data_IF_231616247819
#
_entry.id   IF_231616247819
#
_cell.length_a   1.000
_cell.length_b   1.000
_cell.length_c   1.000
_cell.angle_alpha   90.00
_cell.angle_beta   90.00
_cell.angle_gamma   90.00
#
_symmetry.space_group_name_H-M   'P 1'
#
loop_
_entity.id
_entity.type
_entity.pdbx_description
1 polymer ?
#
# COMPACT_ATOMS: atom_id res chain seq x y z
N UNK A 1 -12.59 4.20 2.13
CA UNK A 1 -11.08 3.60 3.13
C UNK A 1 -11.30 2.55 3.07
N UNK A 2 -10.12 1.85 2.42
CA UNK A 2 -9.94 0.23 2.79
C UNK A 2 -9.34 0.21 4.14
N UNK A 3 -9.69 -1.46 4.62
CA UNK A 3 -9.72 -1.84 5.82
C UNK A 3 -8.24 -3.28 5.28
N UNK A 4 -7.60 -2.78 6.39
CA UNK A 4 -5.90 -3.65 5.74
C UNK A 4 -5.51 -4.08 7.65
N UNK A 5 -4.52 -5.04 7.30
CA UNK A 5 -4.01 -5.34 8.62
C UNK A 5 -2.53 -5.23 8.28
N UNK A 6 -1.22 -5.16 9.28
CA UNK A 6 -0.13 -5.86 8.90
C UNK A 6 -0.06 -7.40 9.40
N UNK A 7 0.64 -7.69 8.34
CA UNK A 7 0.98 -9.34 8.66
C UNK A 7 2.47 -9.44 9.64
N UNK A 8 2.39 -9.48 10.83
CA UNK A 8 2.99 -8.80 11.58
C UNK A 8 3.40 -10.72 12.16
N UNK A 9 2.66 -12.06 11.76
CA UNK A 9 3.68 -13.52 11.80
C UNK A 9 4.77 -13.40 10.69
N UNK A 10 4.73 -12.36 9.53
CA UNK A 10 5.80 -12.74 8.49
C UNK A 10 7.35 -12.24 8.86
N UNK A 11 8.21 -13.20 8.55
CA UNK A 11 9.55 -12.44 8.48
C UNK A 11 9.91 -11.96 7.64
N UNK A 12 9.26 -11.45 6.28
CA UNK A 12 9.86 -10.47 5.28
C UNK A 12 9.46 -9.07 6.07
N UNK A 13 10.78 -8.32 5.42
CA UNK A 13 11.05 -6.63 5.40
C UNK A 13 11.09 -6.23 4.02
N UNK A 14 10.65 -5.25 3.87
CA UNK A 14 9.12 -4.65 5.06
C UNK A 14 7.88 -5.82 5.43
N UNK A 15 7.49 -5.40 6.46
CA UNK A 15 6.16 -6.01 7.04
C UNK A 15 4.74 -5.92 6.21
N UNK A 16 4.70 -7.01 5.05
CA UNK A 16 3.54 -6.82 4.27
C UNK A 16 1.84 -6.44 5.30
N UNK A 17 1.64 -6.05 4.67
CA UNK A 17 -0.17 -5.88 4.44
C UNK A 17 -1.10 -6.47 3.55
N UNK A 18 -1.81 -6.73 4.50
CA UNK A 18 -3.15 -7.63 3.85
C UNK A 18 -4.08 -7.02 4.09
N UNK A 19 -5.25 -7.22 2.44
CA UNK A 19 -6.44 -6.00 2.68
C UNK A 19 -7.54 -7.00 3.34
N UNK A 20 -8.18 -6.63 3.94
CA UNK A 20 -9.43 -7.58 4.60
C UNK A 20 -10.52 -7.18 4.11
N UNK A 21 -10.96 -6.27 3.35
CA UNK A 21 -12.43 -6.00 3.07
C UNK A 21 -12.36 -5.38 1.73
N UNK A 22 -13.48 -6.03 1.19
CA UNK A 22 -13.59 -4.83 -0.59
C UNK A 22 -13.04 -6.14 -1.84
N UNK A 23 -12.92 -4.99 -2.57
CA UNK A 23 -12.63 -5.74 -3.94
C UNK A 23 -11.41 -6.37 -3.81
N UNK A 24 -10.91 -5.87 -2.86
CA UNK A 24 -9.10 -6.65 -2.74
C UNK A 24 -9.23 -7.17 -1.87
N UNK A 25 -9.77 -7.52 -0.70
CA UNK A 25 -10.11 -8.73 0.20
C UNK A 25 -8.86 -9.85 -0.03
N UNK A 26 -7.89 -10.46 0.39
CA UNK A 26 -6.74 -11.16 0.60
C UNK A 26 -5.63 -10.58 -0.28
N UNK A 27 -5.66 -9.54 -0.75
CA UNK A 27 -4.64 -9.20 -1.45
C UNK A 27 -3.54 -9.00 -0.24
N UNK A 28 -2.00 -9.80 -0.48
CA UNK A 28 -1.08 -9.52 0.48
C UNK A 28 0.01 -8.64 -0.45
N UNK A 29 0.87 -7.83 0.02
CA UNK A 29 1.89 -6.93 -0.40
C UNK A 29 2.65 -6.34 0.34
N UNK A 30 3.61 -6.05 -0.24
CA UNK A 30 4.77 -4.56 0.57
C UNK A 30 5.04 -3.87 -0.62
N UNK A 31 5.43 -2.74 0.36
CA UNK A 31 5.76 -1.69 0.18
C UNK A 31 7.58 -2.21 -0.13
N UNK A 32 8.29 -0.98 -1.09
CA UNK A 32 9.14 -0.79 -1.30
C UNK A 32 9.72 0.54 -0.86
N UNK A 33 10.57 1.32 -2.05
CA UNK A 33 11.36 2.46 -2.24
C UNK A 33 9.93 3.43 -1.99
N UNK A 34 9.97 4.29 -1.09
CA UNK A 34 8.70 5.00 -0.71
C UNK A 34 9.60 6.53 -1.10
N UNK A 35 8.82 7.18 -1.52
CA UNK A 35 9.90 8.72 -2.37
C UNK A 35 8.66 10.24 -2.43
N UNK A 36 9.09 11.31 -1.43
CA UNK A 36 8.33 12.07 -1.58
C UNK A 36 9.05 13.21 -2.28
N UNK A 37 8.20 13.97 -3.09
CA UNK A 37 8.79 15.05 -4.03
C UNK A 37 8.14 15.77 -4.05
N UNK A 38 8.72 17.07 -3.56
CA UNK A 38 7.68 18.15 -3.78
C UNK A 38 7.96 19.09 -4.88
N UNK A 39 6.76 19.26 -5.84
CA UNK A 39 6.64 19.82 -7.02
C UNK A 39 5.95 21.04 -6.72
N UNK A 40 5.92 21.53 -7.47
CA UNK A 40 5.19 23.40 -7.48
C UNK A 40 4.51 23.72 -6.39
N UNK A 41 5.14 24.67 -5.49
CA UNK A 41 4.30 25.57 -4.14
C UNK A 41 3.69 24.54 -3.39
N UNK A 42 4.30 23.37 -3.03
CA UNK A 42 3.82 23.09 -1.55
C UNK A 42 2.65 21.34 -2.10
N UNK A 43 3.18 21.73 -3.75
CA UNK A 43 2.22 20.13 -3.97
C UNK A 43 3.22 19.31 -3.99
N UNK A 44 2.86 18.02 -3.33
CA UNK A 44 3.69 17.01 -2.94
C UNK A 44 3.21 15.56 -3.80
N UNK A 45 4.41 14.94 -4.50
CA UNK A 45 4.14 14.01 -5.28
C UNK A 45 4.24 12.58 -4.42
N UNK A 46 3.70 11.76 -4.40
CA UNK A 46 4.00 10.47 -3.52
C UNK A 46 4.54 9.41 -4.78
N UNK A 47 5.57 9.05 -4.47
CA UNK A 47 5.82 8.01 -5.41
C UNK A 47 6.44 6.43 -4.51
N UNK A 48 5.93 5.58 -4.89
CA UNK A 48 6.24 4.27 -4.13
C UNK A 48 6.00 2.51 -5.07
N UNK A 49 7.02 2.07 -4.76
CA UNK A 49 7.49 0.78 -5.66
C UNK A 49 6.56 -0.25 -4.03
N UNK A 50 5.84 -1.37 -4.78
CA UNK A 50 5.35 -2.30 -4.40
C UNK A 50 5.32 -3.80 -4.85
N UNK A 51 5.49 -4.97 -4.03
CA UNK A 51 5.63 -6.00 -4.35
C UNK A 51 4.24 -6.93 -4.38
N UNK A 52 3.62 -7.90 -4.98
CA UNK A 52 2.26 -8.54 -4.75
C UNK A 52 3.11 -10.09 -4.04
N UNK A 53 2.93 -10.26 -2.78
CA UNK A 53 3.43 -11.37 -2.52
C UNK A 53 2.32 -12.05 -2.75
N UNK A 54 0.85 -12.38 -2.43
CA UNK A 54 -0.47 -13.24 -2.40
C UNK A 54 -1.27 -12.34 -2.88
N UNK A 55 -2.12 -12.66 -4.12
CA UNK A 55 -2.98 -12.45 -5.11
C UNK A 55 -4.33 -13.34 -5.37
N UNK A 56 -4.78 -13.97 -4.50
CA UNK A 56 -5.40 -15.50 -4.58
C UNK A 56 -6.80 -14.67 -5.83
N UNK A 57 -7.03 -13.66 -5.45
CA UNK A 57 -8.30 -13.41 -6.87
C UNK A 57 -7.62 -13.00 -7.78
N UNK A 58 -6.40 -12.67 -8.09
CA UNK A 58 -5.77 -12.71 -9.48
C UNK A 58 -6.49 -11.41 -10.08
N UNK A 59 -5.99 -10.14 -9.13
CA UNK A 59 -6.17 -9.20 -9.42
C UNK A 59 -4.86 -8.60 -10.38
N UNK A 60 -5.73 -7.72 -11.43
CA UNK A 60 -4.78 -6.60 -12.30
C UNK A 60 -4.14 -5.42 -11.92
N UNK A 61 -3.02 -5.70 -12.16
CA UNK A 61 -2.22 -4.18 -11.37
C UNK A 61 -2.82 -3.46 -12.60
N UNK A 62 -3.68 -2.93 -12.49
CA UNK A 62 -4.26 -1.20 -13.18
C UNK A 62 -3.62 -0.39 -12.43
N UNK A 63 -4.06 1.09 -12.87
CA UNK A 63 -3.92 2.14 -12.26
C UNK A 63 -4.90 2.57 -10.76
N UNK A 64 -6.04 1.66 -11.04
CA UNK A 64 -7.19 1.58 -9.81
C UNK A 64 -6.49 0.77 -8.46
N UNK A 65 -5.61 -0.16 -9.14
CA UNK A 65 -5.01 -1.15 -7.91
C UNK A 65 -3.56 -0.08 -7.07
N UNK A 66 -3.00 0.63 -8.37
CA UNK A 66 -2.09 1.51 -7.56
C UNK A 66 -2.71 2.74 -6.93
N UNK A 67 -3.60 3.30 -7.04
CA UNK A 67 -4.22 4.13 -6.34
C UNK A 67 -4.61 3.96 -5.14
N UNK A 68 -4.91 2.97 -4.89
CA UNK A 68 -5.56 1.72 -3.99
C UNK A 68 -4.48 1.70 -3.16
N UNK A 69 -3.23 1.13 -3.48
CA UNK A 69 -2.51 0.66 -2.57
C UNK A 69 -2.00 2.51 -2.24
N UNK A 70 -1.83 3.59 -2.86
CA UNK A 70 -1.36 4.56 -2.38
C UNK A 70 -1.90 5.58 -1.22
N UNK A 71 -3.36 5.15 -1.60
CA UNK A 71 -4.70 5.23 -0.38
C UNK A 71 -3.93 5.06 0.79
N UNK A 72 -4.21 3.49 0.90
CA UNK A 72 -3.37 2.35 2.19
C UNK A 72 -1.85 2.97 2.45
N UNK A 73 -1.07 3.47 1.82
CA UNK A 73 -0.05 3.82 2.16
C UNK A 73 0.07 5.56 2.77
N UNK A 74 -0.86 6.18 2.20
CA UNK A 74 -1.75 7.12 2.67
C UNK A 74 -1.55 7.28 4.23
N UNK A 75 -2.64 6.36 4.60
CA UNK A 75 -3.56 5.90 6.03
C UNK A 75 -2.37 5.42 6.97
N UNK A 76 -1.21 4.57 6.56
CA UNK A 76 -0.62 3.95 6.86
C UNK A 76 0.34 5.27 7.71
N UNK A 77 0.72 6.08 6.86
CA UNK A 77 1.70 7.54 6.92
C UNK A 77 0.88 8.44 8.09
N UNK A 78 -0.10 8.80 7.84
CA UNK A 78 -0.93 9.53 9.28
C UNK A 78 -1.05 8.81 10.42
N UNK A 79 -1.25 7.16 10.66
CA UNK A 79 -1.26 6.45 11.53
C UNK A 79 -0.08 6.62 12.51
N UNK A 80 1.01 6.50 11.45
CA UNK A 80 2.58 6.48 12.39
C UNK A 80 3.16 7.83 12.72
N UNK A 81 2.21 9.04 12.05
CA UNK A 81 2.77 10.61 12.58
C UNK A 81 2.21 10.64 13.48
N UNK A 82 0.87 10.28 14.10
CA UNK A 82 0.46 10.70 14.46
C UNK A 82 0.64 9.96 16.28
#
# INVERSE_FOLDING_TARGET
MYNYKFDDESRIQPVPIIITEGKYEGLRFQYGRISFDEKEKGNMCLTFDYNLIDNPNDIKEDQVLIDTLGEVLMDVIKVELD
#
